data_IF_576719107186
#
_entry.id   IF_576719107186
#
_cell.length_a   1.000
_cell.length_b   1.000
_cell.length_c   1.000
_cell.angle_alpha   90.00
_cell.angle_beta   90.00
_cell.angle_gamma   90.00
#
_symmetry.space_group_name_H-M   'P 1'
#
loop_
_entity.id
_entity.type
_entity.pdbx_description
1 polymer ?
#
# COMPACT_ATOMS: atom_id res chain seq x y z
N UNK A 1 19.76 22.09 -14.67
CA UNK A 1 18.33 21.58 -14.69
C UNK A 1 17.97 20.81 -14.09
N UNK A 2 18.89 19.98 -12.70
CA UNK A 2 18.45 19.02 -12.26
C UNK A 2 17.65 19.07 -10.85
N UNK A 3 17.03 19.82 -11.25
CA UNK A 3 15.54 20.04 -9.60
C UNK A 3 14.37 19.69 -10.40
N UNK A 4 14.00 19.56 -11.59
CA UNK A 4 12.79 18.85 -12.20
C UNK A 4 12.34 17.63 -11.84
N UNK A 5 13.65 16.40 -12.24
CA UNK A 5 13.49 15.27 -12.25
C UNK A 5 13.41 15.11 -10.94
N UNK A 6 14.51 15.04 -9.75
CA UNK A 6 14.32 14.95 -8.42
C UNK A 6 13.01 15.64 -7.34
N UNK A 7 12.24 16.25 -7.89
CA UNK A 7 11.20 16.95 -7.39
C UNK A 7 10.07 16.11 -7.82
N UNK A 8 10.19 15.43 -9.32
CA UNK A 8 8.86 14.83 -9.64
C UNK A 8 9.82 13.26 -9.19
N UNK A 9 10.19 12.93 -8.72
CA UNK A 9 11.08 11.20 -7.91
C UNK A 9 10.24 11.49 -6.21
N UNK A 10 10.47 12.59 -6.20
CA UNK A 10 10.25 12.84 -4.39
C UNK A 10 8.73 13.31 -3.93
N UNK A 11 8.09 13.24 -5.09
CA UNK A 11 6.68 13.80 -5.28
C UNK A 11 6.12 11.97 -5.39
N UNK A 12 6.52 11.73 -6.61
CA UNK A 12 5.50 10.20 -6.90
C UNK A 12 5.94 9.03 -5.49
N UNK A 13 6.99 9.35 -4.98
CA UNK A 13 7.56 8.47 -3.52
C UNK A 13 6.41 8.98 -2.37
N UNK A 14 6.27 10.19 -2.28
CA UNK A 14 5.38 10.65 -1.06
C UNK A 14 3.63 9.87 -1.77
N UNK A 15 3.62 10.30 -2.26
CA UNK A 15 2.30 9.65 -3.29
C UNK A 15 1.83 7.96 -3.02
N UNK A 16 3.50 7.26 -3.16
CA UNK A 16 2.87 5.83 -2.98
C UNK A 16 3.09 5.53 -1.70
N UNK A 17 4.01 6.46 -0.69
CA UNK A 17 4.03 6.10 0.74
C UNK A 17 2.45 6.30 1.41
N UNK A 18 1.79 7.26 1.25
CA UNK A 18 0.62 7.62 1.36
C UNK A 18 -0.45 6.65 0.92
N UNK A 19 -0.19 5.79 -0.01
CA UNK A 19 -1.22 4.82 -0.87
C UNK A 19 -0.97 3.87 -0.07
N UNK A 20 0.33 3.49 -0.11
CA UNK A 20 0.61 2.08 1.18
C UNK A 20 0.44 2.32 2.49
N UNK A 21 0.47 3.11 3.14
CA UNK A 21 -0.02 3.68 4.35
C UNK A 21 -1.67 3.36 4.61
N UNK A 22 -2.48 4.11 3.22
CA UNK A 22 -4.14 4.00 3.35
C UNK A 22 -4.39 2.22 3.46
N UNK A 23 -3.72 1.73 2.73
CA UNK A 23 -3.88 0.38 2.45
C UNK A 23 -3.75 -0.79 3.30
N UNK A 24 -2.34 -0.14 4.02
CA UNK A 24 -3.00 -0.90 5.39
C UNK A 24 -3.41 -0.53 6.13
N UNK A 25 -3.62 0.48 6.10
CA UNK A 25 -4.95 0.71 7.57
C UNK A 25 -6.28 0.73 7.04
N UNK A 26 -6.49 -0.10 5.69
CA UNK A 26 -7.62 -0.78 5.45
C UNK A 26 -7.67 -2.52 5.58
N UNK A 27 -6.27 -3.13 5.26
CA UNK A 27 -6.31 -4.05 5.41
C UNK A 27 -6.44 -4.66 6.98
N UNK A 28 -5.64 -3.29 7.95
CA UNK A 28 -5.97 -3.55 9.28
C UNK A 28 -7.05 -4.03 9.97
N UNK A 29 -8.25 -3.10 9.23
CA UNK A 29 -9.52 -2.75 9.48
C UNK A 29 -10.77 -4.03 9.29
N UNK A 30 -9.96 -4.58 8.33
CA UNK A 30 -10.58 -6.10 7.57
C UNK A 30 -10.05 -7.05 8.65
N UNK A 31 -8.79 -7.22 8.76
CA UNK A 31 -8.42 -8.37 9.78
C UNK A 31 -8.80 -8.35 10.93
N UNK A 32 -9.26 -6.68 12.00
CA UNK A 32 -10.20 -6.99 12.88
C UNK A 32 -11.71 -6.71 12.69
N UNK A 33 -12.04 -6.77 11.24
CA UNK A 33 -13.39 -7.40 11.05
C UNK A 33 -13.62 -9.09 11.29
N UNK A 34 -12.46 -9.48 10.92
CA UNK A 34 -12.51 -11.02 10.42
C UNK A 34 -12.10 -11.36 12.42
N UNK A 35 -11.19 -10.89 12.49
CA UNK A 35 -11.22 -11.67 13.93
C UNK A 35 -11.72 -11.03 15.47
N UNK A 36 -12.68 -10.15 15.13
CA UNK A 36 -13.65 -9.70 16.33
C UNK A 36 -14.89 -9.54 16.00
N UNK A 37 -15.89 -10.50 15.16
CA UNK A 37 -16.74 -10.25 14.65
C UNK A 37 -17.70 -9.71 15.74
N UNK A 38 -18.56 -8.45 15.65
CA UNK A 38 -19.95 -7.73 16.58
C UNK A 38 -20.80 -8.60 16.83
N UNK A 39 -20.31 -9.89 17.97
CA UNK A 39 -21.55 -10.51 18.17
C UNK A 39 -21.65 -12.33 17.03
N UNK A 40 -22.81 -13.00 17.01
CA UNK A 40 -22.93 -14.15 16.02
C UNK A 40 -22.03 -13.77 14.64
N UNK A 41 -20.65 -15.00 14.03
CA UNK A 41 -20.18 -14.22 13.41
C UNK A 41 -21.22 -15.01 12.10
N UNK A 42 -21.10 -13.87 11.36
CA UNK A 42 -21.70 -14.04 9.74
C UNK A 42 -20.70 -14.82 8.90
N UNK A 43 -20.59 -15.85 8.79
CA UNK A 43 -19.50 -16.54 8.25
C UNK A 43 -19.71 -15.91 6.34
N UNK A 44 -20.53 -15.66 5.74
CA UNK A 44 -20.70 -15.16 4.55
C UNK A 44 -19.86 -13.74 4.51
N UNK A 45 -20.13 -13.22 5.62
CA UNK A 45 -19.67 -11.64 5.72
C UNK A 45 -18.29 -11.73 6.06
N UNK A 46 -17.66 -12.69 6.38
CA UNK A 46 -16.11 -13.28 7.10
C UNK A 46 -15.70 -13.60 5.66
N UNK A 47 -16.29 -14.29 5.15
CA UNK A 47 -15.55 -15.03 4.17
C UNK A 47 -15.65 -13.97 2.53
N UNK A 48 -16.45 -12.99 2.16
CA UNK A 48 -16.15 -11.91 1.80
C UNK A 48 -14.93 -10.65 1.98
N UNK A 49 -14.67 -10.73 3.60
CA UNK A 49 -13.74 -10.40 4.10
C UNK A 49 -12.58 -10.52 3.53
N UNK A 50 -12.59 -11.98 4.12
CA UNK A 50 -11.36 -12.56 3.69
C UNK A 50 -10.95 -12.60 1.89
N UNK A 51 -11.87 -12.37 1.03
CA UNK A 51 -11.72 -12.31 -0.25
C UNK A 51 -11.11 -10.67 -0.54
N UNK A 52 -11.82 -9.63 -0.31
CA UNK A 52 -11.34 -8.06 0.06
C UNK A 52 -9.62 -8.16 0.71
N UNK A 53 -9.47 -8.46 1.92
CA UNK A 53 -8.33 -8.90 2.10
C UNK A 53 -6.82 -9.24 1.32
N UNK A 54 -7.11 -10.00 0.42
CA UNK A 54 -6.74 -10.94 -0.41
C UNK A 54 -6.47 -10.10 -1.04
N UNK A 55 -7.26 -9.33 -2.07
CA UNK A 55 -7.22 -8.27 -2.96
C UNK A 55 -6.35 -7.44 -3.03
N UNK A 56 -6.33 -6.61 -1.41
CA UNK A 56 -5.43 -5.58 -0.97
C UNK A 56 -4.30 -5.84 -0.97
N UNK A 57 -3.97 -7.37 -0.22
CA UNK A 57 -2.47 -7.26 0.29
C UNK A 57 -1.88 -7.56 -1.49
N UNK A 58 -2.55 -8.08 -2.34
CA UNK A 58 -1.73 -8.06 -3.78
C UNK A 58 -1.52 -6.74 -4.31
N UNK A 59 -2.42 -5.77 -3.97
CA UNK A 59 -2.36 -4.49 -4.44
C UNK A 59 -1.14 -3.92 -3.48
N UNK A 60 -1.10 -4.30 -2.41
CA UNK A 60 -0.09 -3.73 -1.71
C UNK A 60 1.65 -4.31 -1.84
N UNK A 61 1.24 -5.57 -2.18
CA UNK A 61 2.58 -6.14 -2.91
C UNK A 61 3.36 -5.47 -4.56
N UNK A 62 2.03 -5.27 -4.92
CA UNK A 62 2.18 -4.35 -6.50
C UNK A 62 3.07 -2.98 -5.99
N UNK A 63 2.32 -2.03 -5.26
CA UNK A 63 2.36 -0.66 -4.52
C UNK A 63 3.79 -0.70 -4.05
N UNK A 64 3.97 -1.64 -3.20
CA UNK A 64 5.76 -2.13 -2.46
C UNK A 64 6.95 -2.24 -3.99
N UNK A 65 6.28 -2.81 -4.76
CA UNK A 65 7.40 -3.51 -6.14
C UNK A 65 7.61 -2.06 -6.39
N UNK A 66 6.63 -1.39 -6.83
CA UNK A 66 6.50 0.11 -7.36
C UNK A 66 7.36 1.01 -6.95
N UNK A 67 7.36 1.11 -4.80
CA UNK A 67 8.49 1.70 -4.46
C UNK A 67 9.28 1.86 -4.24
N UNK A 68 10.09 0.50 -4.45
CA UNK A 68 11.37 -0.32 -4.60
C UNK A 68 12.05 0.16 -6.11
N UNK A 69 11.16 0.00 -7.12
CA UNK A 69 11.39 1.18 -8.48
C UNK A 69 12.18 2.48 -8.02
N UNK A 70 10.93 3.11 -7.34
CA UNK A 70 11.16 4.65 -7.25
C UNK A 70 12.82 4.53 -6.10
N UNK A 71 12.82 3.91 -5.53
CA UNK A 71 13.79 4.09 -5.24
C UNK A 71 15.37 3.70 -5.23
N UNK A 72 15.35 2.80 -6.76
CA UNK A 72 16.00 2.56 -7.29
C UNK A 72 16.64 3.92 -8.08
N UNK A 73 15.73 4.62 -8.61
CA UNK A 73 15.46 5.46 -9.67
C UNK A 73 15.89 6.35 -8.79
N UNK A 74 15.72 7.21 -7.35
CA UNK A 74 16.74 7.62 -6.63
C UNK A 74 18.41 7.25 -6.04
N UNK A 75 18.25 5.87 -5.94
CA UNK A 75 19.69 6.17 -5.95
C UNK A 75 20.88 6.22 -7.18
N UNK A 76 20.21 5.61 -8.29
CA UNK A 76 20.92 5.76 -9.28
C UNK A 76 21.06 7.25 -10.18
N UNK A 77 20.52 8.22 -9.46
CA UNK A 77 20.37 9.40 -9.74
C UNK A 77 21.52 10.68 -9.27
N UNK A 78 22.36 11.13 -9.66
CA UNK A 78 24.41 11.24 -9.49
C UNK A 78 23.86 12.10 -8.46
N UNK A 79 24.13 12.43 -7.44
CA UNK A 79 24.38 13.36 -6.66
C UNK A 79 25.11 14.34 -6.63
N UNK A 80 25.01 15.03 -8.26
CA UNK A 80 26.45 16.54 -8.27
C UNK A 80 25.84 17.30 -7.65
#
# INVERSE_FOLDING_TARGET
MANAENNSVSTRSSELYREISQMDDEIMKLVEQINQPIGRPDFGAIEEARKKLTDKRMKLEELSKRMKEVIKEMEETPKR
#
